data_IF_434340966319
#
_entry.id   IF_434340966319
#
_cell.length_a   1.000
_cell.length_b   1.000
_cell.length_c   1.000
_cell.angle_alpha   90.00
_cell.angle_beta   90.00
_cell.angle_gamma   90.00
#
_symmetry.space_group_name_H-M   'P 1'
#
loop_
_entity.id
_entity.type
_entity.pdbx_description
1 polymer ?
#
# COMPACT_ATOMS: atom_id res chain seq x y z
N UNK A 1 -24.58 -41.97 -2.73
CA UNK A 1 -25.01 -40.75 -2.38
C UNK A 1 -23.86 -39.80 -2.16
N UNK A 2 -23.57 -38.50 -2.77
CA UNK A 2 -23.01 -37.93 -2.39
C UNK A 2 -22.94 -36.88 -1.52
N UNK A 3 -22.57 -36.86 -0.26
CA UNK A 3 -22.66 -35.77 1.19
C UNK A 3 -22.34 -34.42 0.73
N UNK A 4 -23.75 -33.79 -0.40
CA UNK A 4 -23.52 -32.29 -0.91
C UNK A 4 -23.37 -31.62 0.16
N UNK A 5 -23.86 -31.88 1.34
CA UNK A 5 -24.44 -30.59 2.50
C UNK A 5 -23.26 -30.48 3.26
N UNK A 6 -22.17 -31.57 3.75
CA UNK A 6 -20.97 -31.23 4.51
C UNK A 6 -20.12 -30.12 3.67
N UNK A 7 -19.45 -29.66 4.79
CA UNK A 7 -18.36 -28.76 4.00
C UNK A 7 -17.25 -29.05 3.94
N UNK A 8 -16.49 -28.69 2.64
CA UNK A 8 -15.30 -29.17 2.43
C UNK A 8 -14.03 -29.71 2.87
N UNK A 9 -14.25 -29.00 4.82
CA UNK A 9 -13.17 -29.24 5.30
C UNK A 9 -13.41 -30.62 6.07
N UNK A 10 -14.73 -30.40 6.51
CA UNK A 10 -15.09 -32.12 6.71
C UNK A 10 -15.37 -33.08 6.12
N UNK A 11 -15.71 -32.82 4.54
CA UNK A 11 -15.26 -34.08 3.35
C UNK A 11 -13.70 -34.29 3.11
N UNK A 12 -12.32 -33.26 3.31
CA UNK A 12 -11.60 -33.34 3.34
C UNK A 12 -10.76 -34.20 4.79
N UNK A 13 -11.62 -34.26 5.69
CA UNK A 13 -11.17 -34.63 6.98
C UNK A 13 -10.82 -34.35 7.46
N UNK A 14 -10.44 -33.03 7.86
CA UNK A 14 -10.45 -31.91 8.65
C UNK A 14 -11.76 -31.62 10.02
N UNK A 15 -11.71 -32.34 10.76
CA UNK A 15 -12.80 -32.07 12.18
C UNK A 15 -12.32 -31.18 12.79
N UNK A 16 -11.51 -30.25 13.24
CA UNK A 16 -10.88 -29.11 13.77
C UNK A 16 -10.30 -28.14 13.19
N UNK A 17 -10.96 -26.99 12.28
CA UNK A 17 -10.33 -26.03 11.78
C UNK A 17 -9.13 -25.43 12.83
N UNK A 18 -10.02 -24.66 13.60
CA UNK A 18 -8.77 -24.00 14.38
C UNK A 18 -6.98 -25.20 14.73
N UNK A 19 -7.54 -26.32 15.25
CA UNK A 19 -5.89 -26.84 15.04
C UNK A 19 -5.28 -27.38 13.90
N UNK A 20 -6.01 -27.07 12.57
CA UNK A 20 -5.62 -27.37 11.50
C UNK A 20 -5.00 -26.30 11.17
N UNK A 21 -5.55 -25.08 11.23
CA UNK A 21 -4.78 -23.47 10.91
C UNK A 21 -3.75 -23.15 11.76
N UNK A 22 -3.97 -23.72 12.98
CA UNK A 22 -2.75 -23.82 14.20
C UNK A 22 -1.51 -24.47 13.45
N UNK A 23 -1.15 -25.55 13.10
CA UNK A 23 -0.51 -26.93 12.95
C UNK A 23 0.05 -26.09 11.42
N UNK A 24 -0.56 -25.41 10.78
CA UNK A 24 -0.08 -24.70 9.56
C UNK A 24 0.46 -23.31 9.58
N UNK A 25 -0.27 -22.74 10.32
CA UNK A 25 0.16 -21.15 10.44
C UNK A 25 0.94 -20.84 11.36
N UNK A 26 0.91 -21.43 12.68
CA UNK A 26 1.55 -21.32 13.69
C UNK A 26 2.85 -22.22 13.69
N UNK A 27 4.37 -21.33 13.36
CA UNK A 27 5.41 -22.15 14.23
C UNK A 27 6.12 -21.33 15.69
N UNK A 28 7.14 -21.85 16.18
CA UNK A 28 7.70 -21.41 17.18
C UNK A 28 8.57 -19.86 16.55
N UNK A 29 8.34 -19.53 15.12
CA UNK A 29 9.35 -19.02 14.22
C UNK A 29 7.99 -17.63 14.50
N UNK A 30 6.57 -17.83 13.92
CA UNK A 30 5.76 -16.87 13.75
C UNK A 30 5.28 -16.17 15.19
N UNK A 31 5.42 -17.29 16.07
CA UNK A 31 5.29 -17.17 17.70
C UNK A 31 6.50 -16.06 18.27
N UNK A 32 7.51 -16.24 18.04
CA UNK A 32 8.66 -15.31 17.93
C UNK A 32 8.43 -13.72 17.86
N UNK A 33 8.64 -12.97 19.26
CA UNK A 33 8.30 -11.25 18.92
C UNK A 33 9.31 -10.90 17.58
N UNK A 34 10.29 -11.54 17.27
CA UNK A 34 10.88 -10.91 16.02
C UNK A 34 10.30 -11.18 14.67
N UNK A 35 9.45 -12.12 14.60
CA UNK A 35 9.24 -12.41 13.12
C UNK A 35 8.26 -11.20 12.97
N UNK A 36 7.85 -10.39 13.60
CA UNK A 36 7.28 -8.53 13.18
C UNK A 36 7.92 -7.60 13.16
N UNK A 37 9.30 -7.97 13.37
CA UNK A 37 10.35 -6.69 12.90
C UNK A 37 10.38 -6.46 11.28
N UNK A 38 8.90 -5.34 11.18
CA UNK A 38 8.59 -5.28 9.70
C UNK A 38 9.84 -4.62 8.86
N UNK A 39 11.20 -4.17 9.35
CA UNK A 39 12.34 -4.32 8.84
C UNK A 39 13.14 -5.68 8.48
N UNK A 40 12.50 -6.30 8.90
CA UNK A 40 13.55 -7.87 8.42
C UNK A 40 13.18 -9.22 7.35
N UNK A 41 11.63 -8.54 7.53
CA UNK A 41 11.51 -9.06 5.60
C UNK A 41 10.61 -8.35 4.94
N UNK A 42 11.06 -7.82 3.69
CA UNK A 42 10.48 -6.71 2.55
C UNK A 42 10.32 -8.13 1.84
N UNK A 43 9.13 -8.83 2.04
CA UNK A 43 9.03 -10.20 1.18
C UNK A 43 7.17 -9.53 0.41
N UNK A 44 6.14 -10.69 -0.19
CA UNK A 44 4.84 -9.94 -0.83
C UNK A 44 4.44 -10.03 0.25
N UNK A 45 3.98 -10.63 1.62
CA UNK A 45 3.11 -9.93 3.06
C UNK A 45 3.82 -8.80 3.33
N UNK A 46 4.84 -8.17 3.29
CA UNK A 46 5.42 -6.95 3.34
C UNK A 46 4.69 -6.15 2.56
N UNK A 47 4.79 -6.03 1.36
CA UNK A 47 4.05 -5.39 0.49
C UNK A 47 2.54 -5.18 0.09
N UNK A 48 1.61 -6.19 0.61
CA UNK A 48 0.33 -6.24 0.96
C UNK A 48 0.23 -5.38 2.44
N UNK A 49 1.03 -5.80 3.57
CA UNK A 49 0.71 -4.98 4.74
C UNK A 49 0.35 -3.43 4.37
N UNK A 50 1.49 -3.42 3.42
CA UNK A 50 1.74 -1.59 3.32
C UNK A 50 0.89 -1.29 2.35
N UNK A 51 0.37 -1.97 1.71
CA UNK A 51 -0.84 -1.27 1.25
C UNK A 51 -2.19 -1.05 1.71
N UNK A 52 -2.16 -2.31 2.81
CA UNK A 52 -3.13 -1.50 4.10
C UNK A 52 -2.69 -0.12 4.77
N UNK A 53 -1.15 -0.32 5.39
CA UNK A 53 -0.59 0.84 5.54
C UNK A 53 -0.93 2.25 5.28
N UNK A 54 -0.59 2.20 4.14
CA UNK A 54 -0.45 3.28 3.42
C UNK A 54 -2.15 3.96 2.69
N UNK A 55 -3.14 3.20 2.92
CA UNK A 55 -4.82 3.46 2.66
C UNK A 55 -5.41 3.86 3.79
N UNK A 56 -5.15 3.25 5.39
CA UNK A 56 -5.54 3.27 6.36
C UNK A 56 -5.02 4.66 7.37
N UNK A 57 -6.01 5.65 7.59
CA UNK A 57 -6.39 6.95 8.21
C UNK A 57 -5.38 6.72 9.40
N UNK A 58 -4.82 7.59 9.99
CA UNK A 58 -4.50 7.60 11.30
C UNK A 58 -5.37 7.67 12.86
N UNK A 59 -5.04 6.79 13.78
CA UNK A 59 -6.55 7.34 14.46
C UNK A 59 -7.41 6.57 14.44
N UNK A 60 -7.66 6.01 13.36
CA UNK A 60 -8.68 4.81 13.09
C UNK A 60 -9.33 3.73 13.68
N UNK A 61 -10.05 3.19 13.69
CA UNK A 61 -10.78 1.92 14.20
C UNK A 61 -10.66 0.71 13.07
N UNK A 62 -9.61 -0.27 13.47
CA UNK A 62 -9.69 -1.18 12.24
C UNK A 62 -9.51 -2.83 12.54
N UNK A 63 -10.35 -3.71 12.52
CA UNK A 63 -10.72 -4.93 12.21
C UNK A 63 -10.15 -5.92 11.32
N UNK A 64 -9.10 -6.33 11.57
CA UNK A 64 -8.60 -7.66 10.59
C UNK A 64 -8.69 -9.23 10.99
N UNK A 65 -9.45 -9.74 9.94
CA UNK A 65 -10.49 -10.60 10.03
C UNK A 65 -9.13 -11.27 9.29
N UNK A 66 -9.05 -12.98 10.04
CA UNK A 66 -8.15 -13.61 10.10
C UNK A 66 -6.54 -13.19 10.13
N UNK A 67 -6.49 -12.67 11.60
CA UNK A 67 -5.33 -11.91 11.83
C UNK A 67 -3.75 -12.62 12.08
N UNK A 68 -4.19 -14.22 12.11
CA UNK A 68 -3.06 -14.80 12.51
C UNK A 68 -2.27 -14.40 13.55
N UNK A 69 -0.96 -14.37 13.64
CA UNK A 69 -0.15 -13.99 14.53
C UNK A 69 0.32 -12.35 14.58
N UNK A 70 -0.48 -11.52 13.97
CA UNK A 70 -0.43 -9.91 13.83
C UNK A 70 0.74 -9.43 12.98
N UNK A 71 0.08 -9.28 11.89
CA UNK A 71 0.82 -8.87 10.75
C UNK A 71 0.90 -7.35 10.63
N UNK A 72 -0.69 -7.04 10.66
CA UNK A 72 -0.60 -5.49 10.92
C UNK A 72 -0.27 -4.60 11.80
N UNK A 73 0.48 -5.53 13.05
CA UNK A 73 1.20 -4.53 13.68
C UNK A 73 1.58 -3.24 13.88
N UNK A 74 1.83 -3.03 12.78
CA UNK A 74 3.00 -1.44 12.20
C UNK A 74 2.38 -0.06 12.32
N UNK A 75 0.59 -0.79 11.94
CA UNK A 75 -0.50 -0.06 11.89
C UNK A 75 -0.66 0.63 13.06
N UNK A 76 -0.10 0.56 14.01
CA UNK A 76 0.54 1.07 15.41
C UNK A 76 1.21 2.46 14.78
N UNK A 77 1.72 2.65 14.24
CA UNK A 77 2.59 3.67 13.79
C UNK A 77 1.76 4.82 13.60
N UNK A 78 0.42 4.43 13.16
CA UNK A 78 -0.64 5.60 13.18
C UNK A 78 -1.66 5.57 13.75
N UNK A 79 -1.21 5.14 15.00
CA UNK A 79 -2.22 5.41 16.35
C UNK A 79 -3.47 4.78 16.31
N UNK A 80 -3.43 3.74 15.18
CA UNK A 80 -5.52 3.20 15.32
C UNK A 80 -5.66 2.10 16.32
N UNK A 81 -6.53 2.38 16.41
CA UNK A 81 -7.02 1.00 17.38
C UNK A 81 -7.02 -0.11 16.38
N UNK A 82 -6.71 -1.18 16.83
CA UNK A 82 -6.35 -2.53 15.77
C UNK A 82 -6.62 -3.78 16.84
N UNK A 83 -8.05 -4.04 16.50
CA UNK A 83 -8.99 -5.52 16.95
C UNK A 83 -8.16 -6.60 15.74
N UNK A 84 -8.19 -7.81 16.20
CA UNK A 84 -7.89 -9.21 15.51
C UNK A 84 -8.55 -10.00 15.82
N UNK A 85 -9.40 -10.81 14.93
CA UNK A 85 -10.04 -12.06 15.11
C UNK A 85 -9.35 -13.01 14.51
N UNK A 86 -9.25 -14.43 15.01
CA UNK A 86 -8.68 -15.23 14.20
C UNK A 86 -9.58 -17.21 14.51
N UNK A 87 -9.60 -18.08 13.95
CA UNK A 87 -9.93 -19.30 14.54
C UNK A 87 -9.00 -19.42 15.45
N UNK A 88 -7.93 -19.58 15.95
CA UNK A 88 -6.87 -19.89 16.57
C UNK A 88 -6.71 -19.42 17.60
N UNK A 89 -6.82 -19.58 18.92
CA UNK A 89 -6.82 -19.15 20.08
C UNK A 89 -5.33 -18.63 20.40
N UNK A 90 -4.03 -19.16 20.03
CA UNK A 90 -3.14 -19.23 19.72
C UNK A 90 -2.48 -17.95 18.91
N UNK A 91 -2.84 -18.04 17.74
CA UNK A 91 -2.87 -16.81 16.99
C UNK A 91 -3.42 -15.62 17.62
N UNK A 92 -4.48 -15.29 17.93
CA UNK A 92 -5.12 -14.17 18.65
C UNK A 92 -4.30 -14.03 20.22
N UNK A 93 -3.68 -14.90 20.71
CA UNK A 93 -2.70 -14.66 21.79
C UNK A 93 -1.27 -14.36 21.24
N UNK A 94 -0.40 -14.54 19.70
CA UNK A 94 0.40 -13.92 19.62
C UNK A 94 -0.11 -12.61 19.00
N UNK A 95 -0.63 -11.98 18.15
CA UNK A 95 -1.40 -10.84 17.97
C UNK A 95 -1.74 -9.72 18.58
N UNK A 96 -1.55 -10.41 20.10
CA UNK A 96 -2.09 -9.33 20.87
C UNK A 96 -0.62 -9.51 21.44
N UNK A 97 0.18 -10.08 21.70
CA UNK A 97 1.86 -10.12 22.18
C UNK A 97 2.70 -8.81 21.42
N UNK A 98 2.13 -9.03 19.97
CA UNK A 98 2.97 -7.51 18.53
C UNK A 98 2.22 -6.51 18.58
N UNK A 99 1.19 -6.62 19.54
CA UNK A 99 0.42 -5.40 19.48
C UNK A 99 -0.37 -4.62 19.08
N UNK A 100 -1.57 -5.74 18.99
CA UNK A 100 -3.10 -5.93 18.82
C UNK A 100 -3.58 -5.45 20.09
N UNK A 101 -4.51 -4.15 20.11
CA UNK A 101 -5.29 -3.79 21.30
C UNK A 101 -5.97 -4.99 21.92
N UNK A 102 -7.22 -5.52 21.02
CA UNK A 102 -7.77 -6.73 21.44
C UNK A 102 -7.31 -7.68 20.01
N UNK A 103 -7.36 -9.08 20.50
CA UNK A 103 -7.56 -10.60 19.85
C UNK A 103 -8.80 -10.82 20.02
N UNK A 104 -9.19 -11.95 19.78
CA UNK A 104 -10.52 -13.21 19.91
C UNK A 104 -10.57 -14.12 18.85
N UNK A 105 -10.60 -15.07 19.34
CA UNK A 105 -11.05 -16.35 18.58
C UNK A 105 -12.42 -16.15 18.63
N UNK A 106 -12.47 -16.15 17.25
CA UNK A 106 -14.04 -15.88 16.98
C UNK A 106 -14.64 -16.51 15.26
N UNK A 107 -15.58 -16.89 14.78
CA UNK A 107 -15.63 -17.30 13.03
C UNK A 107 -16.54 -16.08 12.51
N UNK A 108 -15.49 -15.90 11.42
CA UNK A 108 -16.23 -14.42 10.44
C UNK A 108 -17.31 -14.10 10.08
N UNK A 109 -18.37 -15.55 10.03
CA UNK A 109 -19.38 -15.03 10.21
C UNK A 109 -20.58 -14.81 11.13
N UNK A 110 -19.99 -14.74 12.45
CA UNK A 110 -20.49 -14.42 13.74
C UNK A 110 -19.72 -13.67 14.07
N UNK A 111 -19.56 -12.57 13.68
CA UNK A 111 -18.56 -11.04 14.48
C UNK A 111 -19.12 -10.78 15.82
N UNK A 112 -18.48 -10.73 16.71
CA UNK A 112 -19.18 -10.45 18.32
C UNK A 112 -19.20 -8.80 18.69
N UNK A 113 -19.42 -7.57 17.72
CA UNK A 113 -19.20 -6.50 17.68
C UNK A 113 -20.42 -6.16 17.30
N UNK A 114 -20.85 -4.76 17.19
CA UNK A 114 -21.79 -3.62 17.20
C UNK A 114 -21.91 -3.79 15.98
N UNK A 115 -22.93 -3.42 15.19
CA UNK A 115 -23.13 -2.44 13.73
C UNK A 115 -22.57 -1.14 13.97
N UNK A 116 -21.33 -0.81 12.49
CA UNK A 116 -21.00 0.45 12.28
C UNK A 116 -19.62 0.99 13.70
N UNK A 117 -19.03 -0.45 13.45
CA UNK A 117 -17.87 -0.01 15.25
C UNK A 117 -16.57 0.35 14.76
N UNK A 118 -15.84 -0.19 13.14
CA UNK A 118 -15.08 0.09 12.74
C UNK A 118 -15.54 0.84 11.42
N UNK A 119 -14.02 2.05 11.16
CA UNK A 119 -13.40 2.70 9.78
C UNK A 119 -13.39 2.01 9.03
N UNK A 120 -12.12 1.02 9.14
CA UNK A 120 -11.74 -0.50 8.04
C UNK A 120 -11.96 -1.54 8.43
N UNK A 121 -12.24 -2.55 7.81
CA UNK A 121 -12.49 -4.06 7.55
C UNK A 121 -11.33 -4.17 6.96
N UNK A 122 -10.43 -5.37 7.26
CA UNK A 122 -9.24 -5.44 6.46
C UNK A 122 -9.08 -7.26 6.55
N UNK A 123 -8.43 -7.90 5.60
CA UNK A 123 -8.39 -9.09 5.55
C UNK A 123 -7.25 -9.42 4.49
N UNK A 124 -6.42 -10.29 4.66
CA UNK A 124 -4.79 -10.73 3.87
C UNK A 124 -4.84 -12.19 3.68
N UNK A 125 -5.27 -12.62 2.24
CA UNK A 125 -5.09 -13.95 2.51
C UNK A 125 -5.86 -15.13 3.25
N UNK A 126 -7.76 -14.66 3.02
CA UNK A 126 -8.15 -15.23 4.08
C UNK A 126 -9.95 -15.86 3.42
N UNK A 127 -10.37 -14.72 2.35
CA UNK A 127 -11.08 -15.13 1.46
C UNK A 127 -11.17 -16.14 0.73
N UNK A 128 -10.24 -16.68 0.37
CA UNK A 128 -9.97 -17.96 -0.24
C UNK A 128 -10.32 -19.19 0.45
N UNK A 129 -9.70 -18.92 1.80
CA UNK A 129 -9.69 -20.22 2.79
C UNK A 129 -11.46 -20.05 3.69
N UNK A 130 -12.40 -19.59 2.91
CA UNK A 130 -13.83 -19.40 3.48
C UNK A 130 -14.45 -20.26 2.32
N UNK A 131 -15.14 -21.10 2.81
CA UNK A 131 -16.06 -21.84 1.73
C UNK A 131 -17.03 -21.13 1.09
N UNK A 132 -17.60 -21.78 0.20
CA UNK A 132 -18.15 -20.90 -0.86
C UNK A 132 -19.38 -20.42 -0.23
N UNK A 133 -20.28 -20.84 0.67
CA UNK A 133 -21.52 -21.10 1.15
C UNK A 133 -21.31 -20.35 1.98
N UNK A 134 -20.27 -19.71 3.29
CA UNK A 134 -20.30 -19.42 4.20
C UNK A 134 -19.64 -17.41 3.90
N UNK A 135 -18.90 -17.83 2.24
CA UNK A 135 -18.58 -16.23 2.08
C UNK A 135 -19.61 -15.22 2.39
N UNK A 136 -21.07 -15.07 1.74
CA UNK A 136 -22.03 -14.73 1.55
C UNK A 136 -22.25 -13.84 3.75
N UNK A 137 -21.97 -14.34 4.43
CA UNK A 137 -22.44 -14.20 5.81
C UNK A 137 -21.45 -13.83 6.27
N UNK A 138 -20.21 -14.35 5.97
CA UNK A 138 -19.15 -13.30 6.35
C UNK A 138 -19.00 -11.75 5.99
N UNK A 139 -19.08 -11.94 4.32
CA UNK A 139 -19.32 -10.52 3.96
C UNK A 139 -20.77 -9.66 4.19
N UNK A 140 -21.55 -10.44 4.41
CA UNK A 140 -22.69 -9.62 5.94
C UNK A 140 -22.06 -9.19 7.04
N UNK A 141 -21.09 -9.91 7.59
CA UNK A 141 -20.90 -9.03 9.13
C UNK A 141 -19.80 -8.02 8.34
N UNK A 142 -18.98 -7.98 7.33
CA UNK A 142 -18.28 -7.19 7.24
C UNK A 142 -18.57 -5.80 6.41
N UNK A 143 -20.31 -5.85 6.14
CA UNK A 143 -20.56 -4.90 5.97
C UNK A 143 -21.56 -4.26 7.33
N UNK A 144 -21.64 -4.92 7.87
CA UNK A 144 -22.39 -4.70 9.50
C UNK A 144 -21.78 -3.90 9.98
N UNK A 145 -20.51 -4.41 10.53
CA UNK A 145 -19.63 -3.94 11.14
C UNK A 145 -18.88 -2.50 10.69
N UNK A 146 -19.08 -2.20 9.22
CA UNK A 146 -18.19 -1.25 9.16
C UNK A 146 -18.98 -0.10 9.09
N UNK A 147 -18.42 1.11 8.97
CA UNK A 147 -19.36 2.28 9.31
C UNK A 147 -19.91 2.25 8.05
N UNK A 148 -20.61 3.38 7.90
CA UNK A 148 -21.57 3.87 6.76
C UNK A 148 -20.64 4.26 5.67
N UNK A 149 -19.25 5.43 6.16
CA UNK A 149 -17.74 5.75 5.56
C UNK A 149 -17.01 4.78 5.40
N UNK A 150 -16.99 3.35 6.27
CA UNK A 150 -15.74 2.80 6.40
C UNK A 150 -15.49 1.91 5.35
N UNK A 151 -14.34 1.39 4.94
CA UNK A 151 -13.70 0.74 3.74
C UNK A 151 -13.35 -0.17 4.49
N UNK A 152 -13.78 -1.53 3.51
CA UNK A 152 -13.05 -2.84 3.60
C UNK A 152 -11.88 -3.06 2.42
N UNK A 153 -10.97 -3.44 2.86
CA UNK A 153 -9.80 -3.58 2.27
C UNK A 153 -9.33 -5.46 2.13
N UNK A 154 -8.68 -6.04 0.85
CA UNK A 154 -8.75 -7.10 0.89
C UNK A 154 -7.57 -7.52 0.03
N UNK A 155 -6.89 -8.69 0.63
CA UNK A 155 -6.10 -9.10 -0.68
C UNK A 155 -6.39 -10.42 -0.54
N UNK A 156 -6.65 -10.89 -2.02
CA UNK A 156 -7.10 -11.97 -2.02
C UNK A 156 -6.59 -12.77 -3.68
N UNK A 157 -6.23 -14.25 -3.24
CA UNK A 157 -6.30 -15.25 -4.15
C UNK A 157 -7.16 -15.34 -5.33
N UNK A 158 -6.90 -15.49 -6.21
CA UNK A 158 -7.54 -16.22 -6.95
C UNK A 158 -7.65 -17.14 -8.05
N UNK A 159 -8.35 -18.20 -8.60
CA UNK A 159 -8.15 -19.18 -9.33
C UNK A 159 -8.60 -18.87 -11.01
N UNK A 160 -8.16 -19.63 -11.77
CA UNK A 160 -9.01 -20.05 -13.02
C UNK A 160 -10.09 -20.61 -13.06
N UNK A 161 -11.13 -20.62 -13.88
CA UNK A 161 -12.13 -21.21 -13.77
C UNK A 161 -12.00 -22.61 -14.82
N UNK A 162 -11.05 -22.24 -15.33
CA UNK A 162 -10.78 -23.95 -16.39
C UNK A 162 -9.69 -24.71 -15.40
N UNK A 163 -8.84 -24.16 -14.91
CA UNK A 163 -8.06 -24.64 -13.32
C UNK A 163 -8.61 -24.88 -12.25
N UNK A 164 -9.60 -24.89 -12.05
CA UNK A 164 -10.56 -24.80 -10.92
C UNK A 164 -11.00 -25.76 -10.48
N UNK A 165 -10.32 -26.81 -9.93
CA UNK A 165 -10.55 -28.09 -9.48
C UNK A 165 -12.20 -28.41 -9.40
N UNK A 166 -12.77 -29.04 -9.85
CA UNK A 166 -14.24 -29.43 -9.25
C UNK A 166 -14.56 -30.06 -7.34
N UNK A 167 -14.38 -29.24 -6.52
CA UNK A 167 -14.23 -29.85 -5.51
C UNK A 167 -15.48 -30.76 -5.24
N UNK A 168 -16.59 -30.52 -5.98
CA UNK A 168 -17.46 -31.98 -6.24
C UNK A 168 -17.13 -33.44 -6.23
N UNK A 169 -16.06 -33.03 -7.57
CA UNK A 169 -16.03 -34.55 -8.29
C UNK A 169 -14.88 -35.32 -7.48
N UNK A 170 -13.88 -34.35 -6.94
CA UNK A 170 -13.05 -34.53 -5.89
C UNK A 170 -13.11 -35.77 -4.72
N UNK A 171 -12.44 -36.98 -5.20
CA UNK A 171 -12.28 -37.86 -3.92
C UNK A 171 -12.05 -37.65 -2.60
N UNK A 172 -12.22 -38.21 -1.84
CA UNK A 172 -11.85 -37.90 -0.30
C UNK A 172 -10.36 -37.52 -0.19
N UNK A 173 -9.58 -38.21 -0.63
CA UNK A 173 -8.06 -38.40 -0.40
C UNK A 173 -7.29 -37.18 -1.66
N UNK A 174 -8.49 -36.89 -2.78
CA UNK A 174 -7.59 -35.74 -3.12
C UNK A 174 -7.63 -34.48 -2.99
N UNK A 175 -9.30 -34.71 -2.15
CA UNK A 175 -9.65 -33.23 -1.55
C UNK A 175 -8.84 -32.77 -0.23
N UNK A 176 -8.54 -33.71 0.43
CA UNK A 176 -7.59 -34.32 1.60
C UNK A 176 -6.43 -33.61 1.05
N UNK A 177 -5.44 -34.36 0.00
CA UNK A 177 -4.49 -33.62 -0.21
C UNK A 177 -4.48 -32.09 -1.14
N UNK A 178 -5.16 -31.65 -1.66
CA UNK A 178 -5.72 -30.39 -2.02
C UNK A 178 -5.88 -29.11 -0.93
N UNK A 179 -6.52 -29.62 0.44
CA UNK A 179 -6.83 -28.85 1.27
C UNK A 179 -5.62 -28.63 2.21
N UNK A 180 -5.11 -29.97 2.67
CA UNK A 180 -3.61 -30.30 3.35
C UNK A 180 -2.76 -29.46 2.53
N UNK A 181 -2.44 -29.19 1.52
CA UNK A 181 -1.89 -28.15 0.92
C UNK A 181 -1.65 -26.89 1.08
N UNK A 182 -2.69 -25.48 1.05
CA UNK A 182 -2.72 -24.39 1.01
C UNK A 182 -3.93 -23.90 1.90
N UNK A 183 -5.10 -24.89 1.70
CA UNK A 183 -6.45 -24.93 2.98
C UNK A 183 -7.58 -24.52 2.05
N UNK A 184 -6.85 -23.63 1.06
CA UNK A 184 -7.99 -22.84 -0.04
C UNK A 184 -9.33 -23.70 -0.25
N UNK A 185 -9.95 -23.52 0.14
CA UNK A 185 -11.64 -24.43 -0.19
C UNK A 185 -12.69 -23.42 -1.38
N UNK A 186 -12.10 -21.97 -1.33
CA UNK A 186 -13.08 -21.19 -1.74
C UNK A 186 -12.47 -20.45 -2.98
N UNK A 187 -11.25 -20.56 -3.39
CA UNK A 187 -10.90 -20.00 -4.70
C UNK A 187 -11.86 -19.51 -5.74
N UNK A 188 -12.11 -17.66 -6.14
CA UNK A 188 -12.84 -17.98 -7.20
C UNK A 188 -11.97 -17.41 -7.83
N UNK A 189 -12.84 -16.72 -9.28
CA UNK A 189 -12.17 -15.67 -9.87
C UNK A 189 -12.17 -14.26 -9.79
N UNK A 190 -11.69 -13.11 -10.16
CA UNK A 190 -11.48 -12.16 -9.99
C UNK A 190 -12.38 -11.51 -9.99
N UNK A 191 -13.22 -11.55 -10.93
CA UNK A 191 -14.32 -10.77 -11.28
C UNK A 191 -15.77 -11.56 -10.83
N UNK A 192 -15.69 -12.90 -9.83
CA UNK A 192 -16.34 -13.52 -9.41
C UNK A 192 -16.36 -12.73 -7.90
N UNK A 193 -15.13 -12.85 -7.08
CA UNK A 193 -15.01 -11.49 -6.13
C UNK A 193 -15.66 -10.71 -6.47
N UNK A 194 -15.33 -9.80 -7.43
CA UNK A 194 -16.04 -8.23 -7.51
C UNK A 194 -17.56 -8.33 -7.45
N UNK A 195 -18.17 -8.96 -8.24
CA UNK A 195 -19.54 -9.22 -8.09
C UNK A 195 -19.94 -10.02 -6.96
N UNK A 196 -19.49 -10.77 -5.96
CA UNK A 196 -19.55 -10.69 -4.78
C UNK A 196 -19.96 -9.74 -3.97
N UNK A 197 -18.85 -8.69 -3.64
CA UNK A 197 -18.81 -7.94 -3.37
C UNK A 197 -19.69 -6.79 -3.25
N UNK A 198 -19.98 -6.77 -4.41
CA UNK A 198 -21.44 -5.41 -5.25
C UNK A 198 -22.32 -5.86 -4.63
N UNK A 199 -22.72 -7.25 -4.14
CA UNK A 199 -24.51 -7.43 -3.30
C UNK A 199 -24.05 -6.75 -2.08
N UNK A 200 -23.33 -6.14 -1.27
CA UNK A 200 -22.83 -5.95 0.12
C UNK A 200 -22.36 -4.34 0.18
N UNK A 201 -21.52 -4.19 -0.96
CA UNK A 201 -21.40 -2.40 -0.98
C UNK A 201 -21.85 -1.74 -2.32
N UNK A 202 -21.88 0.10 -2.19
CA UNK A 202 -21.89 0.36 -3.16
C UNK A 202 -20.88 0.97 -4.35
N UNK A 203 -19.86 0.88 -3.97
CA UNK A 203 -18.50 0.81 -4.45
C UNK A 203 -17.96 -0.15 -4.17
N UNK A 204 -17.11 -0.77 -5.16
CA UNK A 204 -16.47 -1.55 -4.90
C UNK A 204 -15.15 -1.75 -6.55
N UNK A 205 -14.10 -1.29 -6.39
CA UNK A 205 -12.92 -1.51 -6.88
C UNK A 205 -11.95 -2.94 -6.78
N UNK A 206 -11.81 -2.97 -7.54
CA UNK A 206 -10.36 -4.14 -7.53
C UNK A 206 -9.37 -3.83 -8.45
N UNK A 207 -8.07 -4.32 -8.17
CA UNK A 207 -6.73 -4.49 -9.10
C UNK A 207 -6.04 -5.51 -9.07
N UNK A 208 -5.73 -6.12 -10.28
CA UNK A 208 -5.29 -7.57 -10.51
C UNK A 208 -3.34 -7.12 -10.18
N UNK A 209 -2.78 -8.66 -9.31
CA UNK A 209 -1.63 -8.32 -9.05
C UNK A 209 -1.19 -9.81 -9.30
N UNK A 210 0.25 -9.42 -10.40
CA UNK A 210 1.07 -10.79 -10.55
C UNK A 210 1.82 -10.69 -9.35
N UNK A 211 1.36 -11.86 -8.99
CA UNK A 211 2.20 -12.87 -7.67
C UNK A 211 3.29 -14.01 -8.59
N UNK A 212 4.19 -12.39 -9.52
CA UNK A 212 5.66 -13.19 -9.57
C UNK A 212 6.32 -12.86 -7.73
N UNK A 213 6.92 -13.95 -7.11
CA UNK A 213 8.20 -13.61 -5.99
C UNK A 213 6.97 -14.73 -4.80
N UNK A 214 6.71 -15.61 -4.76
CA UNK A 214 7.02 -16.48 -3.65
C UNK A 214 8.51 -16.36 -2.88
N UNK A 215 8.72 -16.44 -2.32
CA UNK A 215 9.91 -16.17 -1.00
C UNK A 215 10.65 -17.29 -1.45
N UNK A 216 12.40 -17.72 -1.17
CA UNK A 216 12.92 -18.70 -1.98
C UNK A 216 12.46 -19.81 -1.08
N UNK A 217 11.76 -20.10 0.17
CA UNK A 217 11.04 -20.83 1.11
C UNK A 217 9.76 -21.41 0.12
N UNK A 218 9.47 -20.46 -0.56
CA UNK A 218 8.11 -20.47 -1.11
C UNK A 218 8.26 -21.33 -2.49
N UNK A 219 9.46 -20.80 -2.90
CA UNK A 219 9.77 -21.74 -4.21
C UNK A 219 10.55 -23.27 -4.06
N UNK A 220 11.08 -23.44 -2.95
CA UNK A 220 11.25 -24.58 -2.68
C UNK A 220 10.32 -25.67 -2.16
N UNK A 221 9.19 -24.72 -0.94
CA UNK A 221 8.16 -25.26 -1.19
C UNK A 221 7.02 -25.86 -2.21
N UNK A 222 7.05 -25.25 -2.93
CA UNK A 222 6.45 -25.45 -4.48
C UNK A 222 6.84 -26.81 -5.11
N UNK A 223 8.36 -26.50 -5.14
CA UNK A 223 9.34 -27.23 -5.75
C UNK A 223 9.02 -28.89 -5.19
N UNK A 224 9.48 -28.75 -3.73
CA UNK A 224 9.69 -30.33 -2.94
C UNK A 224 8.22 -30.71 -2.52
N UNK A 225 7.06 -29.69 -2.62
CA UNK A 225 6.01 -30.60 -1.96
C UNK A 225 4.37 -30.49 -3.38
N UNK A 226 5.03 -29.98 -4.34
CA UNK A 226 4.06 -29.60 -5.23
C UNK A 226 4.27 -30.20 -6.47
N UNK A 227 5.78 -30.40 -6.91
CA UNK A 227 6.17 -31.24 -7.97
C UNK A 227 6.30 -30.72 -9.11
N UNK A 228 6.15 -28.86 -8.87
CA UNK A 228 6.17 -27.97 -10.02
C UNK A 228 7.48 -28.21 -10.56
N UNK A 229 7.68 -27.68 -11.36
CA UNK A 229 8.80 -27.99 -12.46
C UNK A 229 9.65 -26.50 -12.28
N UNK A 230 10.95 -26.68 -11.73
CA UNK A 230 11.68 -25.50 -11.76
C UNK A 230 13.20 -25.60 -12.60
N UNK A 231 14.15 -25.08 -12.65
CA UNK A 231 15.58 -25.67 -13.09
C UNK A 231 15.93 -25.93 -11.80
N UNK A 232 16.82 -27.45 -11.93
CA UNK A 232 17.55 -28.20 -10.71
C UNK A 232 18.51 -27.03 -10.01
N UNK A 233 19.15 -26.18 -11.18
CA UNK A 233 20.10 -25.47 -10.65
C UNK A 233 19.85 -23.77 -9.51
N UNK A 234 18.78 -23.81 -10.22
CA UNK A 234 17.83 -22.20 -9.43
C UNK A 234 17.39 -23.29 -8.40
N UNK A 235 16.99 -24.06 -7.70
CA UNK A 235 16.69 -24.73 -6.40
C UNK A 235 17.51 -24.82 -5.83
N UNK A 236 19.32 -25.59 -6.62
CA UNK A 236 20.45 -25.45 -5.63
C UNK A 236 20.82 -24.45 -4.96
N UNK A 237 20.43 -23.20 -6.09
CA UNK A 237 20.90 -21.94 -5.48
C UNK A 237 20.26 -21.60 -4.45
N UNK A 238 18.50 -21.45 -4.60
CA UNK A 238 17.68 -21.34 -3.54
C UNK A 238 17.96 -21.93 -1.99
N UNK A 239 18.95 -23.27 -1.72
CA UNK A 239 18.78 -24.16 -1.41
C UNK A 239 20.37 -23.68 -0.13
N UNK A 240 21.38 -22.96 -1.58
CA UNK A 240 22.49 -22.58 -0.72
C UNK A 240 22.41 -21.31 0.06
N UNK A 241 21.56 -20.35 -0.29
CA UNK A 241 21.54 -19.12 0.07
C UNK A 241 21.73 -19.10 1.53
N UNK A 242 23.01 -18.23 2.24
CA UNK A 242 22.71 -18.10 3.78
C UNK A 242 21.84 -16.93 4.09
N UNK A 243 21.71 -16.86 5.10
CA UNK A 243 20.36 -16.06 5.77
C UNK A 243 20.36 -14.95 5.33
N UNK A 244 21.83 -14.40 5.23
CA UNK A 244 21.94 -12.68 4.51
C UNK A 244 21.10 -12.26 2.98
N UNK A 245 21.81 -13.58 2.15
CA UNK A 245 21.71 -13.66 1.05
C UNK A 245 20.00 -14.09 0.77
N UNK A 246 19.45 -14.75 1.35
CA UNK A 246 18.02 -15.12 1.75
C UNK A 246 17.62 -14.03 1.53
N UNK A 247 17.42 -12.76 2.81
CA UNK A 247 16.76 -11.75 2.50
C UNK A 247 16.76 -11.03 1.79
N UNK A 248 18.19 -10.96 1.07
CA UNK A 248 18.54 -9.94 -0.10
C UNK A 248 17.61 -10.42 -1.43
N UNK A 249 17.20 -11.60 -1.87
CA UNK A 249 16.71 -12.34 -2.79
C UNK A 249 15.28 -11.98 -2.16
N UNK A 250 14.43 -12.18 -0.83
CA UNK A 250 13.24 -12.14 -0.72
C UNK A 250 13.14 -10.32 -0.83
N UNK A 251 14.28 -9.62 -0.52
CA UNK A 251 13.55 -8.45 -0.47
C UNK A 251 13.74 -8.04 -1.95
N UNK A 252 14.46 -8.33 -3.03
CA UNK A 252 14.19 -8.12 -3.98
C UNK A 252 13.26 -8.61 -4.62
N UNK A 253 12.62 -9.74 -4.36
CA UNK A 253 11.40 -10.17 -5.10
C UNK A 253 10.22 -9.94 -4.18
N UNK A 254 10.27 -9.14 -2.89
CA UNK A 254 9.43 -8.14 -2.84
C UNK A 254 8.79 -6.58 -3.05
N UNK A 255 10.18 -6.58 -3.79
CA UNK A 255 9.80 -5.36 -4.43
C UNK A 255 9.67 -5.38 -5.74
N UNK A 256 8.96 -6.35 -6.28
CA UNK A 256 8.37 -6.38 -7.97
C UNK A 256 7.23 -6.69 -7.55
N UNK A 257 6.60 -6.36 -6.62
CA UNK A 257 4.87 -6.29 -6.29
C UNK A 257 4.28 -5.33 -7.13
N UNK A 258 4.46 -5.39 -8.56
CA UNK A 258 3.71 -4.31 -9.69
C UNK A 258 2.65 -4.31 -9.89
N UNK A 259 1.89 -3.17 -9.98
CA UNK A 259 1.07 -3.23 -10.68
C UNK A 259 0.83 -4.12 -12.37
N UNK A 260 0.04 -4.84 -12.72
CA UNK A 260 -0.15 -5.30 -13.68
C UNK A 260 0.23 -4.45 -15.31
N UNK A 261 -0.33 -3.84 -14.99
CA UNK A 261 -1.18 -2.67 -16.13
C UNK A 261 0.34 -1.98 -16.61
N UNK A 262 1.24 -1.99 -15.67
CA UNK A 262 2.63 -0.94 -15.59
C UNK A 262 3.58 -1.34 -16.33
N UNK A 263 3.25 -3.07 -16.78
CA UNK A 263 4.42 -3.92 -17.54
C UNK A 263 4.18 -4.09 -18.98
N UNK A 264 3.00 -3.13 -19.51
CA UNK A 264 2.68 -3.19 -20.96
C UNK A 264 2.86 -5.14 -21.20
N UNK A 265 2.45 -5.86 -20.30
CA UNK A 265 2.73 -7.52 -20.53
C UNK A 265 1.66 -8.13 -20.33
N UNK A 266 0.71 -8.50 -21.26
CA UNK A 266 -0.43 -9.45 -21.18
C UNK A 266 -0.05 -10.92 -20.64
N UNK A 267 -0.92 -11.09 -19.45
CA UNK A 267 -0.38 -12.37 -18.54
C UNK A 267 -1.61 -13.42 -18.82
N UNK A 268 -1.60 -14.40 -18.28
CA UNK A 268 -2.34 -15.81 -18.31
C UNK A 268 -3.83 -14.90 -17.47
N UNK A 269 -5.29 -15.43 -17.89
CA UNK A 269 -6.15 -14.46 -17.68
C UNK A 269 -6.62 -15.15 -15.87
N UNK A 270 -5.40 -16.13 -15.28
CA UNK A 270 -5.68 -16.84 -14.59
C UNK A 270 -4.77 -17.04 -13.30
N UNK A 271 -5.12 -17.34 -12.01
CA UNK A 271 -4.57 -17.39 -11.08
C UNK A 271 -3.65 -16.53 -10.48
N UNK A 272 -4.37 -14.90 -10.69
CA UNK A 272 -3.75 -14.01 -10.05
C UNK A 272 -4.08 -14.02 -8.61
N UNK A 273 -4.22 -12.73 -7.88
CA UNK A 273 -3.67 -11.82 -6.87
C UNK A 273 -4.40 -10.67 -7.01
N UNK A 274 -6.04 -10.45 -6.07
CA UNK A 274 -6.39 -9.32 -6.13
C UNK A 274 -5.97 -8.27 -4.81
N UNK A 275 -6.27 -6.91 -4.87
CA UNK A 275 -6.41 -6.32 -4.02
C UNK A 275 -7.74 -5.80 -4.47
N UNK A 276 -9.01 -5.54 -3.53
CA UNK A 276 -9.79 -5.28 -3.62
C UNK A 276 -10.43 -4.45 -2.28
N UNK A 277 -10.87 -3.30 -2.62
CA UNK A 277 -11.32 -2.09 -1.67
C UNK A 277 -13.36 -2.32 -2.29
N UNK A 278 -13.88 -2.08 -1.12
CA UNK A 278 -15.28 -1.93 -0.99
C UNK A 278 -16.00 -0.98 0.14
N UNK A 279 -17.05 0.10 -0.07
CA UNK A 279 -17.53 1.07 0.76
C UNK A 279 -18.93 1.08 0.29
N UNK A 280 -19.54 1.57 0.97
CA UNK A 280 -21.02 2.41 0.48
C UNK A 280 -20.51 3.49 0.17
N UNK A 281 -19.58 4.15 0.75
CA UNK A 281 -19.42 6.05 0.22
C UNK A 281 -17.94 5.28 -0.91
N UNK A 282 -17.70 6.98 -1.73
CA UNK A 282 -16.86 6.94 -2.92
C UNK A 282 -15.20 6.36 -2.68
N UNK A 283 -14.93 5.40 -3.64
CA UNK A 283 -13.29 4.76 -3.08
C UNK A 283 -12.65 6.02 -3.62
N UNK A 284 -11.67 5.97 -2.63
CA UNK A 284 -10.34 6.81 -3.06
C UNK A 284 -8.99 5.86 -4.21
N UNK A 285 -8.54 6.42 -4.25
CA UNK A 285 -7.35 5.51 -5.64
C UNK A 285 -6.94 4.57 -4.84
N UNK A 286 -6.22 3.54 -5.82
CA UNK A 286 -5.44 2.45 -4.58
C UNK A 286 -4.20 3.26 -4.35
N UNK A 287 -3.81 2.67 -3.79
CA UNK A 287 -2.03 2.88 -2.97
C UNK A 287 -0.95 2.69 -4.80
N UNK A 288 -0.09 3.17 -5.19
CA UNK A 288 0.26 3.57 -5.67
C UNK A 288 -0.38 3.80 -7.70
N UNK A 289 -1.64 4.50 -7.58
CA UNK A 289 -2.03 5.27 -8.25
C UNK A 289 -1.14 6.46 -8.85
N UNK A 290 -0.46 6.94 -8.21
CA UNK A 290 0.89 8.23 -8.53
C UNK A 290 1.87 7.54 -8.93
N UNK A 291 2.25 6.39 -9.62
CA UNK A 291 3.35 5.43 -9.61
C UNK A 291 2.86 4.92 -11.07
N UNK A 292 1.69 5.19 -11.95
CA UNK A 292 1.63 4.57 -13.11
C UNK A 292 2.80 4.79 -14.22
N UNK A 293 3.05 3.58 -14.73
CA UNK A 293 4.25 3.74 -15.64
C UNK A 293 4.36 3.87 -16.78
N UNK A 294 2.89 4.29 -17.03
CA UNK A 294 2.20 4.67 -18.30
C UNK A 294 2.89 6.10 -18.86
N UNK A 295 2.67 6.77 -18.00
CA UNK A 295 3.29 7.95 -17.33
C UNK A 295 4.87 8.07 -18.39
N UNK A 296 5.39 6.90 -17.49
CA UNK A 296 7.17 7.18 -17.97
C UNK A 296 7.27 6.62 -19.80
N UNK A 297 6.29 6.37 -20.13
CA UNK A 297 7.00 5.31 -21.68
C UNK A 297 5.65 6.00 -22.52
N UNK A 298 5.32 7.56 -23.24
CA UNK A 298 4.62 8.19 -24.33
C UNK A 298 5.58 7.74 -25.89
N UNK A 299 5.08 6.68 -26.60
CA UNK A 299 6.02 7.02 -27.73
C UNK A 299 5.36 8.30 -29.05
N UNK A 300 4.30 8.89 -28.22
CA UNK A 300 3.91 10.23 -28.95
C UNK A 300 4.36 10.96 -27.85
N UNK A 301 5.25 12.34 -28.82
CA UNK A 301 5.92 13.52 -28.19
C UNK A 301 5.16 14.46 -28.17
N UNK A 302 3.71 14.16 -28.47
CA UNK A 302 2.52 15.38 -28.86
C UNK A 302 1.82 15.11 -27.16
N UNK A 303 1.91 14.27 -26.41
CA UNK A 303 1.23 13.94 -25.19
C UNK A 303 1.87 14.23 -23.63
N UNK A 304 3.32 15.19 -24.18
CA UNK A 304 4.36 15.95 -23.53
C UNK A 304 3.41 17.02 -22.78
N UNK A 305 2.61 16.99 -22.29
CA UNK A 305 2.00 18.41 -21.14
C UNK A 305 2.96 18.04 -19.88
N UNK A 306 3.83 18.70 -19.30
CA UNK A 306 4.21 18.85 -18.40
C UNK A 306 3.43 18.81 -17.10
N UNK A 307 2.80 17.84 -16.41
CA UNK A 307 2.31 17.25 -16.01
C UNK A 307 3.32 17.31 -14.67
N UNK A 308 4.18 16.62 -14.56
CA UNK A 308 5.61 16.59 -13.50
C UNK A 308 6.66 16.80 -13.78
N UNK A 309 7.18 17.64 -12.82
CA UNK A 309 8.73 18.14 -13.49
C UNK A 309 10.09 17.42 -12.98
N UNK A 310 10.07 17.10 -11.62
CA UNK A 310 10.99 15.77 -11.16
C UNK A 310 11.35 14.93 -12.01
N UNK A 311 10.45 14.43 -13.00
CA UNK A 311 10.58 13.32 -14.07
C UNK A 311 10.61 14.10 -15.42
N UNK A 312 11.07 15.18 -16.19
CA UNK A 312 10.77 15.29 -17.09
C UNK A 312 12.16 15.87 -17.64
N UNK A 313 13.01 15.40 -18.18
CA UNK A 313 14.35 15.84 -18.66
C UNK A 313 14.37 17.06 -19.76
N UNK A 314 13.25 18.16 -19.83
CA UNK A 314 12.89 19.62 -20.09
C UNK A 314 13.36 20.47 -19.02
N UNK A 315 13.52 19.24 -18.00
CA UNK A 315 13.15 20.59 -16.60
C UNK A 315 14.61 20.37 -15.98
N UNK A 316 15.11 21.63 -15.11
CA UNK A 316 16.33 21.94 -14.97
C UNK A 316 16.19 22.01 -13.20
N UNK A 317 17.13 21.18 -12.64
CA UNK A 317 17.36 21.21 -11.24
C UNK A 317 18.74 22.41 -11.20
N UNK A 318 19.33 22.73 -10.27
CA UNK A 318 20.21 23.32 -9.75
C UNK A 318 21.22 22.30 -9.02
N UNK A 319 22.70 23.10 -8.65
CA UNK A 319 22.98 22.45 -7.38
C UNK A 319 22.76 22.67 -5.92
N UNK A 320 21.43 22.93 -5.93
CA UNK A 320 20.91 23.03 -4.52
C UNK A 320 19.99 21.75 -4.33
N UNK A 321 19.88 21.07 -5.38
CA UNK A 321 19.50 19.61 -5.09
C UNK A 321 20.62 18.58 -5.24
N UNK A 322 20.59 18.03 -3.91
CA UNK A 322 21.27 16.48 -4.24
C UNK A 322 20.09 15.32 -5.04
N UNK A 323 21.06 14.94 -6.00
CA UNK A 323 20.28 13.75 -6.62
C UNK A 323 20.38 12.39 -6.24
N UNK A 324 19.59 11.49 -6.17
CA UNK A 324 20.07 9.89 -5.97
C UNK A 324 20.56 9.42 -6.73
N UNK A 325 21.30 8.64 -6.72
CA UNK A 325 21.92 7.75 -7.73
C UNK A 325 21.39 6.72 -8.77
N UNK A 326 20.10 6.94 -8.44
CA UNK A 326 19.20 6.02 -8.55
C UNK A 326 17.72 6.97 -9.66
N UNK A 327 17.77 6.33 -11.12
CA UNK A 327 16.95 6.95 -11.76
C UNK A 327 15.73 6.72 -12.04
N UNK A 328 14.72 6.82 -12.32
CA UNK A 328 13.78 8.21 -11.94
C UNK A 328 13.99 8.26 -10.18
N UNK A 329 14.05 9.33 -9.54
CA UNK A 329 14.10 9.79 -8.05
C UNK A 329 13.14 9.44 -7.34
N UNK A 330 13.78 8.93 -5.86
CA UNK A 330 12.13 8.26 -5.44
C UNK A 330 11.81 10.10 -4.34
N UNK A 331 12.80 10.67 -3.93
CA UNK A 331 13.00 11.95 -3.87
C UNK A 331 13.87 12.63 -3.52
N UNK A 332 13.88 14.03 -3.96
CA UNK A 332 15.58 14.59 -4.35
C UNK A 332 15.58 15.86 -3.16
N UNK A 333 16.62 15.13 -2.16
CA UNK A 333 16.89 16.57 -1.13
C UNK A 333 17.58 17.41 -1.38
N UNK A 334 17.19 18.92 -0.78
CA UNK A 334 17.64 20.00 -0.89
C UNK A 334 18.85 20.35 0.41
N UNK A 335 19.65 20.95 -0.31
CA UNK A 335 20.16 22.38 0.79
C UNK A 335 19.48 23.27 1.64
N UNK A 336 20.01 24.59 1.81
CA UNK A 336 19.03 25.13 2.24
C UNK A 336 18.36 26.21 0.95
N UNK A 337 18.48 26.42 -0.17
CA UNK A 337 17.86 26.69 -1.30
C UNK A 337 18.14 25.24 -2.38
N UNK A 338 17.29 25.47 -2.93
CA UNK A 338 17.12 24.42 -4.48
C UNK A 338 15.98 25.32 -5.48
N UNK A 339 16.82 25.09 -6.68
CA UNK A 339 15.71 25.77 -8.19
C UNK A 339 15.39 24.99 -8.84
N UNK A 340 14.27 24.87 -8.99
CA UNK A 340 13.73 24.27 -10.40
C UNK A 340 13.27 25.02 -12.08
N UNK A 341 13.81 24.95 -12.82
CA UNK A 341 13.20 26.15 -14.20
C UNK A 341 12.45 24.73 -15.25
N UNK A 342 11.53 25.56 -15.83
CA UNK A 342 10.74 24.56 -16.38
C UNK A 342 9.87 25.45 -17.27
N UNK A 343 9.40 25.03 -18.38
CA UNK A 343 8.37 26.00 -19.57
C UNK A 343 7.31 25.16 -18.78
N UNK A 344 5.70 26.21 -18.80
CA UNK A 344 4.69 25.56 -19.08
C UNK A 344 3.96 26.92 -19.41
N UNK A 345 2.69 26.29 -20.67
CA UNK A 345 1.84 27.58 -20.93
C UNK A 345 0.66 27.77 -19.65
N UNK A 346 -0.22 28.57 -19.49
CA UNK A 346 -0.84 28.99 -19.13
C UNK A 346 -0.75 28.45 -16.98
N UNK A 347 -0.04 28.36 -16.76
CA UNK A 347 0.23 27.76 -15.41
C UNK A 347 -0.76 28.31 -14.38
N UNK A 348 -1.36 27.49 -13.60
CA UNK A 348 -2.36 27.54 -12.83
C UNK A 348 -2.14 27.66 -11.28
N UNK A 349 -1.52 25.90 -11.15
CA UNK A 349 -1.32 25.68 -9.85
C UNK A 349 0.25 24.82 -9.97
N UNK A 350 1.01 24.73 -8.87
CA UNK A 350 2.40 23.83 -8.77
C UNK A 350 1.96 23.32 -7.40
N UNK A 351 1.67 21.81 -7.58
CA UNK A 351 1.54 20.89 -6.46
C UNK A 351 2.93 20.31 -6.04
N UNK A 352 3.19 20.38 -4.64
CA UNK A 352 4.58 19.37 -4.10
C UNK A 352 4.54 18.33 -3.24
N UNK A 353 4.88 17.46 -3.07
CA UNK A 353 4.67 16.23 -2.17
C UNK A 353 6.09 16.84 -1.61
N UNK A 354 6.66 16.99 -0.07
CA UNK A 354 7.62 17.29 0.47
C UNK A 354 7.27 16.73 1.85
N UNK A 355 9.12 16.58 2.72
CA UNK A 355 9.23 15.82 3.93
C UNK A 355 10.42 16.46 4.57
N UNK A 356 10.62 16.42 5.48
CA UNK A 356 11.43 16.59 6.43
C UNK A 356 12.19 15.62 7.16
N UNK A 357 13.12 15.86 7.59
CA UNK A 357 13.72 14.57 8.66
C UNK A 357 14.69 15.55 9.51
N UNK A 358 14.75 16.59 9.84
CA UNK A 358 15.57 17.33 10.75
C UNK A 358 14.90 16.63 12.26
N UNK A 359 16.17 16.46 12.80
CA UNK A 359 15.95 15.80 14.70
C UNK A 359 14.99 16.57 15.51
N UNK A 360 15.29 17.66 15.28
CA UNK A 360 14.85 18.66 15.98
C UNK A 360 13.57 19.80 15.53
N UNK A 361 12.70 19.21 14.66
CA UNK A 361 12.27 19.70 14.25
C UNK A 361 10.66 19.55 14.71
N UNK A 362 10.43 19.86 15.80
CA UNK A 362 9.20 19.71 16.82
C UNK A 362 9.60 20.79 18.03
N UNK A 363 10.82 21.17 18.04
CA UNK A 363 11.25 21.93 18.90
C UNK A 363 11.65 22.93 18.67
N UNK A 364 12.47 23.34 16.82
CA UNK A 364 12.60 24.16 16.33
C UNK A 364 11.69 24.16 14.63
N UNK A 365 10.68 24.39 14.65
CA UNK A 365 9.89 24.57 13.30
C UNK A 365 10.65 24.84 12.31
N UNK A 366 10.69 23.97 10.88
CA UNK A 366 11.72 24.46 9.80
C UNK A 366 10.56 25.44 8.70
N UNK A 367 11.40 26.72 8.44
CA UNK A 367 10.65 27.51 7.70
C UNK A 367 10.97 27.20 6.53
N UNK A 368 9.55 27.15 5.29
CA UNK A 368 10.00 26.84 4.34
C UNK A 368 9.36 28.16 3.45
N UNK A 369 9.98 28.41 2.51
CA UNK A 369 9.52 29.89 1.50
C UNK A 369 9.81 29.18 -0.05
N UNK A 370 8.53 29.44 -0.89
CA UNK A 370 8.61 29.24 -2.19
C UNK A 370 8.53 30.71 -3.07
N UNK A 371 9.24 30.64 -3.72
CA UNK A 371 9.15 31.90 -4.57
C UNK A 371 9.24 31.46 -6.04
N UNK A 372 8.54 32.17 -6.60
CA UNK A 372 8.07 31.72 -8.44
C UNK A 372 8.35 33.38 -9.28
N UNK A 373 9.62 33.27 -9.96
CA UNK A 373 10.14 34.42 -10.42
C UNK A 373 10.31 35.30 -10.29
N UNK A 374 11.26 35.26 -8.86
CA UNK A 374 12.02 36.13 -7.86
C UNK A 374 10.46 36.84 -7.17
N UNK A 375 9.33 36.32 -7.30
CA UNK A 375 8.46 36.69 -6.27
C UNK A 375 7.46 35.55 -5.39
N UNK A 376 7.35 36.14 -4.03
CA UNK A 376 6.91 35.17 -3.29
C UNK A 376 5.64 34.98 -3.45
N UNK A 377 5.60 33.41 -3.54
CA UNK A 377 4.23 32.78 -2.99
C UNK A 377 3.59 32.32 -2.07
N UNK A 378 4.01 31.73 -1.29
CA UNK A 378 3.65 31.28 -0.04
C UNK A 378 4.95 31.13 1.21
N UNK A 379 4.95 31.16 2.54
CA UNK A 379 5.84 30.36 3.42
C UNK A 379 4.91 30.02 4.64
N UNK A 380 5.72 29.13 4.90
CA UNK A 380 4.73 28.39 6.21
C UNK A 380 6.20 27.27 6.61
N UNK A 381 5.48 27.11 8.21
CA UNK A 381 6.62 26.39 9.34
C UNK A 381 5.82 24.43 9.57
N UNK A 382 7.27 23.92 8.86
CA UNK A 382 6.75 22.63 9.73
C UNK A 382 7.46 22.22 10.86
N UNK A 383 6.40 21.51 11.64
CA UNK A 383 7.06 21.37 13.05
C UNK A 383 6.76 20.07 13.45
N UNK A 384 6.25 19.21 12.21
CA UNK A 384 6.27 17.41 12.53
C UNK A 384 6.63 17.17 11.42
N UNK A 385 8.12 15.97 11.42
CA UNK A 385 8.25 15.15 10.50
C UNK A 385 6.90 14.02 9.83
N UNK A 386 6.66 13.56 8.65
CA UNK A 386 5.70 13.42 7.82
C UNK A 386 5.63 14.03 6.09
N UNK A 387 5.16 13.60 5.39
CA UNK A 387 4.66 13.50 4.11
C UNK A 387 3.69 14.86 3.96
N UNK A 388 3.51 15.78 3.19
CA UNK A 388 3.02 17.02 3.30
C UNK A 388 2.65 17.18 1.55
N UNK A 389 1.31 17.42 1.14
CA UNK A 389 1.15 18.15 -0.28
C UNK A 389 0.86 19.53 -0.16
N UNK A 390 1.51 20.07 -1.21
CA UNK A 390 1.50 21.50 -0.88
C UNK A 390 1.19 22.04 -2.33
N UNK A 391 0.20 22.58 -2.19
CA UNK A 391 -0.29 23.24 -3.42
C UNK A 391 -0.13 24.66 -3.56
N UNK A 392 0.33 25.29 -4.63
CA UNK A 392 0.98 26.95 -4.49
C UNK A 392 -0.20 27.09 -5.44
N UNK A 393 -1.27 28.05 -5.51
CA UNK A 393 -2.28 28.59 -6.93
C UNK A 393 -1.00 30.02 -7.47
N UNK A 394 -0.78 29.57 -8.68
CA UNK A 394 0.16 30.79 -9.63
C UNK A 394 -0.67 32.05 -9.75
N UNK A 395 -0.97 33.11 -9.10
CA UNK A 395 -1.62 34.53 -9.39
C UNK A 395 -1.64 34.65 -11.92
N UNK A 396 -2.68 34.82 -12.03
CA UNK A 396 -2.55 35.12 -13.60
C UNK A 396 -1.11 36.12 -14.11
N UNK A 397 -1.35 37.11 -12.81
CA UNK A 397 -0.05 38.08 -12.99
C UNK A 397 0.86 37.53 -13.17
N UNK A 398 1.22 36.69 -12.17
CA UNK A 398 2.97 36.15 -13.42
C UNK A 398 3.07 35.36 -13.74
N UNK A 399 1.90 34.41 -14.22
CA UNK A 399 2.01 33.85 -15.99
C UNK A 399 1.99 34.68 -17.04
N UNK A 400 1.17 35.77 -16.79
CA UNK A 400 1.25 37.08 -17.45
C UNK A 400 2.70 37.43 -18.16
N UNK A 401 3.68 37.32 -17.04
CA UNK A 401 4.94 37.76 -17.30
C UNK A 401 5.85 37.05 -17.53
N UNK A 402 5.43 36.04 -17.29
CA UNK A 402 6.65 34.62 -17.16
C UNK A 402 6.85 34.44 -19.11
N UNK A 403 6.64 34.56 -20.08
CA UNK A 403 6.25 34.14 -20.75
C UNK A 403 6.73 32.95 -21.17
N UNK A 404 6.00 32.08 -20.34
CA UNK A 404 6.07 30.33 -20.31
C UNK A 404 7.05 29.87 -19.87
N UNK A 405 8.20 30.93 -19.37
CA UNK A 405 9.20 30.31 -18.50
C UNK A 405 9.36 30.66 -17.10
N UNK A 406 9.24 29.29 -16.24
CA UNK A 406 9.38 29.54 -14.54
C UNK A 406 10.25 28.69 -13.64
N UNK A 407 10.75 30.00 -12.70
CA UNK A 407 12.15 29.20 -11.98
C UNK A 407 10.97 29.43 -11.11
N UNK A 408 11.28 28.32 -10.10
CA UNK A 408 10.69 27.98 -8.91
C UNK A 408 11.92 27.79 -7.98
N UNK A 409 12.13 28.64 -6.98
CA UNK A 409 12.88 28.87 -5.99
C UNK A 409 12.42 28.06 -4.43
N UNK A 410 12.73 27.02 -3.68
CA UNK A 410 12.47 26.84 -2.54
C UNK A 410 13.47 26.97 -1.72
N UNK A 411 12.98 27.51 -0.68
CA UNK A 411 14.12 27.99 0.79
C UNK A 411 13.86 27.38 1.75
N UNK A 412 14.83 26.72 2.69
CA UNK A 412 14.57 26.88 4.13
C UNK A 412 15.86 27.41 4.90
N UNK A 413 15.32 28.02 6.22
CA UNK A 413 16.03 28.80 6.80
C UNK A 413 17.29 27.85 7.59
N UNK A 414 17.29 26.43 7.41
CA UNK A 414 18.07 26.11 7.98
C UNK A 414 18.45 24.79 7.46
N UNK A 415 19.50 23.74 8.01
CA UNK A 415 19.59 22.46 7.38
C UNK A 415 19.87 21.88 8.70
N UNK A 416 20.39 20.60 8.63
CA UNK A 416 20.67 19.53 9.10
C UNK A 416 22.16 18.74 8.39
N UNK A 417 23.08 18.40 9.39
CA UNK A 417 23.74 16.58 8.37
C UNK A 417 23.33 16.03 9.38
N UNK A 418 23.12 15.21 8.11
CA UNK A 418 22.91 13.02 9.06
C UNK A 418 24.32 12.68 9.95
N UNK A 419 23.96 12.21 10.76
CA UNK A 419 25.23 12.24 12.05
C UNK A 419 25.97 11.40 11.43
N UNK A 420 27.26 11.16 11.59
CA UNK A 420 28.77 10.31 11.46
C UNK A 420 28.42 9.18 12.20
N UNK A 421 28.05 7.89 12.29
CA UNK A 421 28.54 6.93 13.04
C UNK A 421 29.99 6.32 12.65
N UNK A 422 30.37 6.51 11.73
CA UNK A 422 31.68 5.68 10.89
C UNK A 422 32.14 6.32 9.94
N UNK A 423 33.14 6.68 9.75
CA UNK A 423 33.95 7.20 8.62
C UNK A 423 33.66 6.85 6.92
N UNK A 424 33.77 5.31 6.99
CA UNK A 424 33.52 4.53 5.76
C UNK A 424 32.10 5.15 5.46
N UNK A 425 31.05 5.59 5.80
CA UNK A 425 29.65 6.00 5.74
C UNK A 425 29.44 7.03 5.63
N UNK A 426 30.47 8.05 5.75
CA UNK A 426 30.18 9.73 5.95
C UNK A 426 29.55 10.39 5.17
N UNK A 427 28.50 11.32 5.51
CA UNK A 427 27.32 11.83 4.28
C UNK A 427 27.58 13.17 5.07
N UNK A 428 28.33 14.11 4.22
CA UNK A 428 28.65 15.70 4.51
C UNK A 428 27.80 16.95 4.14
N UNK A 429 26.54 15.97 3.15
CA UNK A 429 25.54 16.93 2.98
C UNK A 429 24.68 17.58 4.21
N UNK A 430 24.62 18.82 3.97
CA UNK A 430 23.69 20.16 4.29
C UNK A 430 21.98 19.57 3.91
N UNK A 431 21.38 18.81 4.88
CA UNK A 431 20.04 18.74 4.06
C UNK A 431 18.47 19.52 4.94
N UNK A 432 17.53 19.90 3.90
CA UNK A 432 16.79 20.72 4.96
C UNK A 432 15.31 19.88 4.43
N UNK A 433 14.58 19.76 3.31
CA UNK A 433 13.36 18.79 2.90
C UNK A 433 13.92 17.70 1.94
N UNK A 434 13.16 17.18 1.51
CA UNK A 434 13.04 16.42 0.32
C UNK A 434 12.04 16.60 0.07
N UNK A 435 11.64 16.77 -1.58
CA UNK A 435 11.00 17.10 -2.63
C UNK A 435 10.55 15.88 -3.50
N UNK A 436 9.45 15.13 -3.93
CA UNK A 436 8.92 14.81 -4.72
C UNK A 436 7.64 14.90 -5.41
N UNK A 437 7.18 14.70 -6.56
CA UNK A 437 5.80 15.11 -7.48
C UNK A 437 6.13 16.17 -7.97
N UNK A 438 6.59 17.14 -8.11
CA UNK A 438 6.79 18.55 -8.37
C UNK A 438 5.60 18.40 -9.55
N UNK A 439 3.82 18.70 -9.39
CA UNK A 439 3.45 18.37 -10.35
C UNK A 439 2.73 20.14 -10.82
N UNK A 440 2.49 20.20 -11.95
CA UNK A 440 2.14 21.78 -12.81
C UNK A 440 0.87 21.39 -13.24
N UNK A 441 -0.25 22.17 -13.47
CA UNK A 441 -1.19 22.14 -13.85
C UNK A 441 -1.29 23.83 -14.83
N UNK A 442 -1.35 23.38 -16.12
CA UNK A 442 -2.39 24.19 -16.90
C UNK A 442 -3.25 24.41 -17.30
N UNK A 443 -3.67 25.27 -17.32
CA UNK A 443 -5.26 26.13 -17.92
C UNK A 443 -5.71 25.84 -19.07
N UNK A 444 -6.67 24.66 -19.39
CA UNK A 444 -7.01 25.01 -20.59
C UNK A 444 -8.15 23.41 -20.89
N UNK A 445 -9.29 23.84 -21.31
CA UNK A 445 -10.94 23.65 -21.49
C UNK A 445 -11.00 22.14 -19.92
N UNK A 446 -11.62 22.10 -19.38
CA UNK A 446 -12.40 21.67 -18.29
C UNK A 446 -12.24 20.38 -18.48
N UNK A 447 -11.61 19.57 -17.99
CA UNK A 447 -12.37 18.05 -17.73
C UNK A 447 -13.72 18.02 -17.44
N UNK A 448 -14.73 17.71 -17.75
CA UNK A 448 -16.07 16.88 -17.25
C UNK A 448 -16.15 17.24 -15.51
N UNK A 449 -17.06 18.35 -14.95
CA UNK A 449 -17.00 18.16 -13.81
C UNK A 449 -17.47 16.65 -13.01
N UNK A 450 -16.18 16.46 -11.71
CA UNK A 450 -16.58 15.31 -10.33
C UNK A 450 -16.85 16.21 -9.45
N UNK A 451 -18.03 16.29 -9.13
CA UNK A 451 -18.67 17.41 -8.28
C UNK A 451 -17.94 16.78 -6.88
N UNK A 452 -17.86 18.16 -5.90
CA UNK A 452 -17.88 17.83 -4.22
C UNK A 452 -16.70 17.05 -3.74
N UNK A 453 -15.81 17.87 -2.70
CA UNK A 453 -16.27 18.90 -2.40
C UNK A 453 -15.06 18.88 -1.03
N UNK A 454 -13.96 20.33 -0.74
CA UNK A 454 -13.95 20.94 0.68
C UNK A 454 -13.30 22.15 0.49
N UNK A 455 -13.83 23.44 0.25
CA UNK A 455 -13.31 24.67 0.63
C UNK A 455 -13.02 24.79 2.17
N UNK A 456 -11.78 25.00 2.30
CA UNK A 456 -11.76 25.51 3.63
C UNK A 456 -11.64 27.58 3.21
N UNK A 457 -12.14 27.94 4.17
CA UNK A 457 -12.10 29.39 4.30
C UNK A 457 -11.44 29.41 5.49
N UNK A 458 -10.16 30.02 5.35
CA UNK A 458 -9.34 30.45 6.64
C UNK A 458 -9.65 31.80 6.92
N UNK A 459 -10.51 32.33 7.69
CA UNK A 459 -10.32 33.39 8.40
C UNK A 459 -9.60 34.34 8.93
N UNK A 460 -9.43 35.20 8.31
CA UNK A 460 -7.98 35.93 8.66
C UNK A 460 -9.03 37.23 9.49
N UNK A 461 -8.76 36.94 11.03
CA UNK A 461 -8.61 37.93 11.67
C UNK A 461 -7.16 38.97 12.06
N UNK A 462 -7.85 40.15 11.78
CA UNK A 462 -6.66 41.56 11.72
C UNK A 462 -7.07 41.88 13.27
N UNK A 463 -6.17 41.65 14.44
CA UNK A 463 -5.81 42.25 15.55
C UNK A 463 -5.84 43.78 15.09
N UNK A 464 -6.51 44.20 15.24
CA UNK A 464 -6.23 46.14 15.76
C UNK A 464 -5.47 46.56 16.33
N UNK A 465 -4.04 47.08 16.49
CA UNK A 465 -3.89 47.77 17.86
C UNK A 465 -4.30 49.07 18.29
N UNK A 466 -4.88 48.78 19.35
CA UNK A 466 -5.07 50.12 20.05
C UNK A 466 -3.82 50.63 20.87
N UNK A 467 -3.70 51.86 20.82
CA UNK A 467 -2.90 53.10 21.28
C UNK A 467 -2.81 52.40 22.87
#
# INVERSE_FOLDING_TARGET
>A
MSNRDENLYTRAGVSDLGDFYRTKFVSDEVLDARYFKALDRFDIRFARTMWIYDNVHAGSSVLDLGCGAGMLALLKRKGVTLTGVDLSPECSLAARRNGYDFAMTTRLSDLPFADQTFDYVVSLDVIGHIGFEEKDAVLSEVSRVLRPDGVTMHGIECTDHAARKNYDEMNREDLRKFVEIDGHVGLEEEQEHGKRFLRFFRHVAWEPRYALCLSSDEFLKQADKYGLSFEEDFLDYLRGLSFKERRAFDMAMGYVFGKISDLDMTLPKSGLYVFLKASNSPLGPFYNEHRDRDALYSSDESLKQLTCLDRNSAVTFDDGWYEPNLLPPIARWMSSEACVRFQANDLSEISLDLTTHMPDVRERPLLVEFVLNDEPLTTFQLYRNGWLRVNLLVPESLVSRADGNFELRIRADRTWRPRPTNDETRDDREISIAVCNIEVKTGGTEPRAVASGIRAQVGISRVESST
#
